data_IF_320458240807
#
_entry.id   IF_320458240807
#
_cell.length_a   1.000
_cell.length_b   1.000
_cell.length_c   1.000
_cell.angle_alpha   90.00
_cell.angle_beta   90.00
_cell.angle_gamma   90.00
#
_symmetry.space_group_name_H-M   'P 1'
#
loop_
_entity.id
_entity.type
_entity.pdbx_description
1 polymer ?
#
# COMPACT_ATOMS: atom_id res chain seq x y z
N UNK A 1 -21.03 1.67 -5.94
CA UNK A 1 -19.63 1.63 -5.28
C UNK A 1 -19.20 0.16 -6.64
N UNK A 2 -18.09 0.44 -7.21
CA UNK A 2 -18.04 -0.42 -8.04
C UNK A 2 -16.53 -1.71 -7.27
N UNK A 3 -17.24 -2.75 -7.43
CA UNK A 3 -16.55 -4.31 -6.93
C UNK A 3 -15.07 -4.27 -7.57
N UNK A 4 -14.16 -4.18 -6.59
CA UNK A 4 -12.61 -4.41 -7.01
C UNK A 4 -11.98 -5.72 -6.98
N UNK A 5 -12.14 -5.59 -5.82
CA UNK A 5 -11.60 -7.76 -5.30
C UNK A 5 -12.54 -7.91 -4.27
N UNK A 6 -12.52 -8.96 -4.84
CA UNK A 6 -13.78 -9.84 -4.08
C UNK A 6 -12.94 -11.15 -3.24
N UNK A 7 -12.84 -11.67 -2.52
CA UNK A 7 -12.71 -12.40 -1.16
C UNK A 7 -13.26 -13.68 -0.82
N UNK A 8 -13.30 -14.81 -1.03
CA UNK A 8 -14.15 -15.88 -0.89
C UNK A 8 -13.08 -17.23 0.27
N UNK A 9 -13.49 -17.27 0.91
CA UNK A 9 -12.89 -18.15 2.06
C UNK A 9 -11.33 -17.93 1.99
N UNK A 10 -11.18 -17.32 1.93
CA UNK A 10 -9.51 -16.84 2.29
C UNK A 10 -8.87 -17.01 3.65
N UNK A 11 -8.13 -17.97 3.21
CA UNK A 11 -7.52 -18.21 4.69
C UNK A 11 -5.91 -18.42 4.92
N UNK A 12 -5.01 -18.70 5.73
CA UNK A 12 -3.97 -18.90 5.92
C UNK A 12 -3.32 -20.13 6.66
N UNK A 13 -2.71 -21.04 6.73
CA UNK A 13 -2.50 -21.44 7.63
C UNK A 13 -1.96 -21.67 8.81
N UNK A 14 -2.82 -21.67 9.89
CA UNK A 14 -2.78 -21.53 11.49
C UNK A 14 -2.51 -19.92 11.71
N UNK A 15 -2.83 -18.65 11.27
CA UNK A 15 -2.77 -17.37 11.41
C UNK A 15 -3.75 -16.85 10.68
N UNK A 16 -4.97 -17.33 10.07
CA UNK A 16 -5.71 -16.27 9.10
C UNK A 16 -7.15 -17.12 8.83
N UNK A 17 -8.02 -17.05 10.10
CA UNK A 17 -9.29 -17.76 9.73
C UNK A 17 -9.59 -17.18 8.36
N UNK A 18 -10.57 -18.41 7.71
CA UNK A 18 -11.70 -18.02 6.45
C UNK A 18 -12.27 -16.42 6.11
N UNK A 19 -12.20 -15.87 5.64
CA UNK A 19 -12.14 -14.06 5.17
C UNK A 19 -12.92 -13.97 3.62
N UNK A 20 -14.36 -13.63 3.99
CA UNK A 20 -15.28 -13.38 2.53
C UNK A 20 -15.86 -12.04 2.80
N UNK A 21 -14.99 -11.33 1.81
CA UNK A 21 -15.33 -10.00 2.01
C UNK A 21 -15.22 -9.25 0.77
N UNK A 22 -15.26 -8.37 0.22
CA UNK A 22 -15.28 -7.36 -0.74
C UNK A 22 -14.27 -5.77 -0.40
N UNK A 23 -13.74 -5.34 -1.47
CA UNK A 23 -12.97 -4.64 -1.67
C UNK A 23 -13.94 -3.40 -3.02
N UNK A 24 -14.14 -2.37 -2.89
CA UNK A 24 -14.39 -1.51 -3.91
C UNK A 24 -13.33 -0.71 -4.35
N UNK A 25 -13.82 0.53 -5.55
CA UNK A 25 -12.86 0.86 -6.00
C UNK A 25 -13.27 2.21 -4.99
N UNK A 26 -12.07 2.98 -4.94
CA UNK A 26 -11.66 4.69 -4.08
C UNK A 26 -12.45 4.36 -2.53
N UNK A 27 -12.00 2.76 -1.98
CA UNK A 27 -12.45 3.25 -0.63
C UNK A 27 -10.96 3.17 0.04
N UNK A 28 -11.49 3.61 1.59
CA UNK A 28 -9.95 2.69 2.52
C UNK A 28 -10.94 2.13 3.62
N UNK A 29 -10.02 1.14 3.37
CA UNK A 29 -10.72 0.16 4.40
C UNK A 29 -9.36 -0.16 4.96
N UNK A 30 -9.89 -0.43 6.41
CA UNK A 30 -8.58 -0.77 7.66
C UNK A 30 -8.52 -2.15 7.86
N UNK A 31 -7.67 -2.58 8.24
CA UNK A 31 -7.65 -4.30 8.96
C UNK A 31 -7.30 -4.04 10.34
N UNK A 32 -7.88 -4.39 11.60
CA UNK A 32 -7.79 -4.20 12.25
C UNK A 32 -7.92 -6.01 13.36
N UNK A 33 -7.06 -6.11 14.36
CA UNK A 33 -6.99 -6.95 15.36
C UNK A 33 -5.94 -7.34 16.28
N UNK A 34 -5.52 -7.73 16.54
CA UNK A 34 -4.60 -8.37 17.92
C UNK A 34 -3.22 -8.93 17.01
N UNK A 35 -2.28 -8.38 17.63
CA UNK A 35 -0.98 -9.28 16.87
C UNK A 35 -1.19 -10.55 16.56
N UNK A 36 -0.48 -11.25 15.58
CA UNK A 36 -0.59 -12.97 15.01
C UNK A 36 -1.76 -13.12 14.36
N UNK A 37 -2.97 -12.34 14.28
CA UNK A 37 -4.55 -12.14 13.52
C UNK A 37 -4.22 -12.49 11.95
N UNK A 38 -3.33 -12.47 11.59
CA UNK A 38 -3.09 -12.40 10.01
C UNK A 38 -3.17 -11.20 9.14
N UNK A 39 -3.36 -10.18 9.66
CA UNK A 39 -3.65 -8.81 8.68
C UNK A 39 -2.19 -8.70 7.63
N UNK A 40 -1.14 -9.21 7.31
CA UNK A 40 0.15 -9.52 7.08
C UNK A 40 -0.37 -10.70 5.98
N UNK A 41 -0.31 -11.63 6.28
CA UNK A 41 -0.96 -12.65 5.60
C UNK A 41 -2.00 -12.22 4.42
N UNK A 42 -3.31 -11.61 5.02
CA UNK A 42 -4.18 -11.11 4.38
C UNK A 42 -3.53 -10.46 3.10
N UNK A 43 -3.05 -9.40 3.64
CA UNK A 43 -2.52 -8.24 2.77
C UNK A 43 -1.53 -8.90 1.24
N UNK A 44 -0.29 -9.94 1.85
CA UNK A 44 0.16 -10.37 1.37
C UNK A 44 -0.65 -11.57 0.41
N UNK A 45 -1.69 -12.15 0.44
CA UNK A 45 -2.37 -12.70 -0.25
C UNK A 45 -3.34 -12.14 -1.09
N UNK A 46 -3.85 -10.87 -0.58
CA UNK A 46 -4.44 -9.68 -1.19
C UNK A 46 -3.53 -8.96 -2.86
N UNK A 47 -2.37 -8.94 -2.16
CA UNK A 47 -1.47 -8.47 -3.33
C UNK A 47 -0.52 -9.68 -4.19
N UNK A 48 -1.40 -10.52 -4.14
CA UNK A 48 -1.08 -12.35 -4.99
C UNK A 48 0.77 -12.59 -4.86
N UNK A 49 0.99 -12.52 -3.67
CA UNK A 49 2.23 -12.76 -3.29
C UNK A 49 2.67 -14.18 -2.34
N UNK A 50 1.42 -15.15 -2.31
CA UNK A 50 1.44 -15.84 -1.42
C UNK A 50 0.01 -16.79 -1.86
N UNK A 51 0.32 -18.12 -1.98
CA UNK A 51 -0.86 -19.04 -1.86
C UNK A 51 -1.92 -19.74 -0.70
N UNK A 52 -2.58 -19.56 -0.68
CA UNK A 52 -3.48 -20.60 0.18
C UNK A 52 -4.88 -20.99 -0.15
N UNK A 53 -5.77 -21.40 0.97
CA UNK A 53 -6.98 -21.78 0.44
C UNK A 53 -8.00 -20.42 0.38
N UNK A 54 -9.09 -21.00 -0.65
CA UNK A 54 -10.23 -19.57 -0.96
C UNK A 54 -9.67 -19.31 -1.93
N UNK A 55 -10.19 -18.22 -2.75
CA UNK A 55 -10.63 -17.38 -3.97
C UNK A 55 -10.32 -16.68 -4.17
N UNK A 56 -9.40 -15.85 -4.73
CA UNK A 56 -9.72 -14.11 -5.03
C UNK A 56 -9.62 -13.61 -6.02
N UNK A 57 -10.76 -12.43 -6.56
CA UNK A 57 -11.29 -12.33 -7.89
C UNK A 57 -10.64 -10.84 -7.48
N UNK A 58 -9.52 -10.41 -8.78
CA UNK A 58 -9.08 -9.19 -8.84
C UNK A 58 -10.12 -8.20 -10.40
N UNK A 59 -10.52 -7.51 -10.51
CA UNK A 59 -10.79 -6.70 -11.47
C UNK A 59 -12.00 -7.94 -12.81
N UNK A 60 -12.71 -8.87 -12.15
CA UNK A 60 -13.08 -9.54 -12.24
C UNK A 60 -12.54 -11.09 -12.90
N UNK A 61 -11.41 -10.85 -12.36
CA UNK A 61 -10.50 -12.20 -12.79
C UNK A 61 -9.86 -12.67 -11.89
N UNK A 62 -9.93 -13.71 -11.86
CA UNK A 62 -9.07 -14.81 -10.42
C UNK A 62 -7.69 -14.50 -10.32
N UNK A 63 -7.28 -14.41 -8.84
CA UNK A 63 -5.85 -13.41 -9.01
C UNK A 63 -4.36 -14.38 -9.05
N UNK A 64 -5.28 -15.58 -9.33
CA UNK A 64 -3.34 -16.77 -9.79
C UNK A 64 -3.61 -16.58 -11.54
N UNK A 65 -4.87 -16.09 -12.19
CA UNK A 65 -4.59 -15.87 -13.22
C UNK A 65 -4.18 -14.64 -13.97
N UNK A 66 -3.63 -14.01 -13.17
CA UNK A 66 -3.06 -12.57 -13.90
C UNK A 66 -1.48 -12.97 -14.27
N UNK A 67 -0.78 -12.27 -14.61
CA UNK A 67 0.68 -12.14 -15.37
C UNK A 67 0.93 -11.26 -14.17
N UNK A 68 2.07 -11.64 -13.55
CA UNK A 68 3.20 -10.90 -12.35
C UNK A 68 3.14 -9.35 -12.66
N UNK A 69 3.56 -9.24 -14.19
CA UNK A 69 3.93 -7.90 -14.65
C UNK A 69 2.50 -6.90 -14.79
N UNK A 70 1.57 -7.95 -15.29
CA UNK A 70 0.37 -6.62 -15.43
C UNK A 70 -0.59 -6.22 -14.03
N UNK A 71 -0.51 -7.19 -12.72
CA UNK A 71 -0.92 -7.24 -11.41
C UNK A 71 -0.09 -6.14 -10.99
N UNK A 72 1.23 -6.27 -11.12
CA UNK A 72 2.04 -5.16 -10.87
C UNK A 72 1.82 -3.53 -11.35
N UNK A 73 1.22 -3.77 -12.42
CA UNK A 73 1.26 -2.38 -12.79
C UNK A 73 -0.41 -2.35 -12.79
N UNK A 74 -1.23 -2.88 -11.95
CA UNK A 74 -2.70 -2.45 -10.93
C UNK A 74 -3.04 -2.08 -9.34
N UNK A 75 -1.56 -3.01 -8.90
CA UNK A 75 -1.59 -2.70 -7.37
C UNK A 75 -0.11 -2.20 -6.68
N UNK A 76 -0.12 -2.00 -5.62
CA UNK A 76 1.30 -1.94 -4.62
C UNK A 76 1.37 -2.18 -3.56
N UNK A 77 2.29 -2.77 -2.99
CA UNK A 77 2.18 -3.44 -1.38
C UNK A 77 2.95 -3.21 -0.56
N UNK A 78 3.14 -2.15 0.47
CA UNK A 78 4.26 -2.44 1.37
C UNK A 78 3.80 -3.26 2.36
N UNK A 79 5.00 -3.94 2.51
CA UNK A 79 5.15 -5.07 3.39
C UNK A 79 5.72 -4.02 4.52
N UNK A 80 5.61 -4.81 5.84
CA UNK A 80 5.50 -4.23 7.73
C UNK A 80 7.18 -3.73 7.34
N UNK A 81 8.17 -4.34 7.27
CA UNK A 81 9.53 -4.20 7.66
C UNK A 81 10.07 -4.59 6.37
N UNK A 82 11.06 -3.35 5.77
CA UNK A 82 12.52 -3.83 4.90
C UNK A 82 13.48 -3.00 4.82
N UNK A 83 14.12 -3.50 4.54
CA UNK A 83 16.19 -3.01 5.00
C UNK A 83 16.36 -1.94 3.38
N UNK A 84 16.82 -0.88 3.44
CA UNK A 84 17.29 -0.43 1.67
C UNK A 84 18.10 -1.37 1.49
N UNK A 85 17.89 -2.54 -0.04
CA UNK A 85 18.18 -2.89 -0.94
C UNK A 85 19.31 -2.64 -1.13
N UNK A 86 20.62 -1.60 -1.34
CA UNK A 86 21.45 -1.61 -1.85
C UNK A 86 21.46 0.32 -1.44
N UNK A 87 23.21 0.82 -1.64
CA UNK A 87 23.25 1.80 -1.15
C UNK A 87 23.13 2.80 -2.60
N UNK A 88 22.07 3.51 -2.90
CA UNK A 88 21.66 4.21 -3.97
C UNK A 88 20.82 5.38 -3.12
N UNK A 89 21.22 6.85 -4.07
CA UNK A 89 20.53 7.39 -3.55
C UNK A 89 19.01 7.61 -3.62
N UNK A 90 17.75 8.38 -2.72
CA UNK A 90 16.12 8.23 -2.54
C UNK A 90 16.20 8.60 -3.91
N UNK A 91 16.19 9.79 -4.55
CA UNK A 91 15.68 9.56 -6.09
C UNK A 91 15.71 9.18 -6.87
N UNK A 92 16.98 7.90 -6.67
CA UNK A 92 16.74 6.91 -7.60
C UNK A 92 16.58 5.52 -7.29
N UNK A 93 16.03 5.23 -5.97
CA UNK A 93 14.78 4.55 -5.60
C UNK A 93 13.92 4.47 -5.94
N UNK A 94 13.19 5.88 -6.06
CA UNK A 94 11.79 6.34 -6.33
C UNK A 94 11.60 6.44 -7.74
N UNK A 95 12.57 6.35 -8.56
CA UNK A 95 13.03 6.43 -9.74
C UNK A 95 12.48 5.23 -10.36
N UNK A 96 12.99 4.19 -9.70
CA UNK A 96 12.99 2.84 -10.34
C UNK A 96 11.31 2.16 -10.03
N UNK A 97 10.43 3.17 -8.92
CA UNK A 97 9.12 2.79 -8.86
C UNK A 97 8.22 3.78 -9.46
N UNK A 98 8.93 4.52 -10.54
CA UNK A 98 7.68 5.47 -11.42
C UNK A 98 7.75 4.66 -12.37
N UNK A 99 6.30 4.42 -13.13
CA UNK A 99 5.72 3.14 -14.02
C UNK A 99 6.29 4.89 -15.27
N UNK A 100 5.81 5.82 -15.82
CA UNK A 100 5.95 6.65 -16.60
C UNK A 100 6.97 7.68 -16.03
N UNK A 101 8.46 7.23 -16.63
CA UNK A 101 9.15 8.23 -16.43
C UNK A 101 9.90 9.34 -16.23
N UNK A 102 8.67 9.76 -17.27
CA UNK A 102 8.85 11.23 -17.92
C UNK A 102 8.11 12.10 -16.62
N UNK A 103 7.68 11.17 -15.74
CA UNK A 103 6.47 11.86 -14.50
C UNK A 103 7.61 12.42 -13.20
N UNK A 104 8.76 12.69 -13.35
CA UNK A 104 9.73 13.21 -12.78
C UNK A 104 9.11 14.49 -11.54
N UNK A 105 8.07 15.01 -12.46
CA UNK A 105 7.27 16.18 -11.33
C UNK A 105 6.65 15.82 -10.57
N UNK A 106 6.48 14.95 -10.90
CA UNK A 106 5.38 13.24 -9.44
C UNK A 106 5.84 13.18 -8.66
N UNK A 107 7.15 12.66 -8.60
CA UNK A 107 8.45 12.44 -7.82
C UNK A 107 8.86 13.23 -7.05
N UNK A 108 9.09 14.51 -7.59
CA UNK A 108 8.83 15.39 -6.11
C UNK A 108 7.83 15.94 -5.32
N UNK A 109 6.64 16.12 -6.05
CA UNK A 109 5.37 16.35 -5.62
C UNK A 109 5.53 15.38 -4.58
N UNK A 110 5.22 14.29 -5.02
CA UNK A 110 5.23 13.16 -3.75
C UNK A 110 6.09 13.17 -2.42
N UNK A 111 7.34 13.26 -3.13
CA UNK A 111 8.21 13.37 -2.17
C UNK A 111 8.06 14.42 -1.09
N UNK A 112 7.90 15.48 -1.76
CA UNK A 112 7.48 16.85 -0.69
C UNK A 112 6.80 16.82 0.26
N UNK A 113 5.42 15.86 -0.19
CA UNK A 113 4.03 15.63 0.73
C UNK A 113 4.53 15.04 1.78
N UNK A 114 5.85 14.06 1.26
CA UNK A 114 6.19 13.24 2.86
C UNK A 114 7.49 13.75 3.17
N UNK A 115 7.39 15.29 3.05
CA UNK A 115 9.28 15.87 4.08
C UNK A 115 10.40 15.44 3.78
N UNK A 116 10.71 14.49 2.20
CA UNK A 116 11.65 13.85 1.57
C UNK A 116 12.66 15.20 0.81
N UNK A 117 11.91 16.14 1.06
CA UNK A 117 12.92 17.36 -0.39
C UNK A 117 14.09 17.07 -0.13
N UNK A 118 14.73 17.44 1.20
CA UNK A 118 16.21 17.76 1.54
C UNK A 118 17.07 16.03 1.30
N UNK A 119 15.90 14.93 1.41
CA UNK A 119 16.22 13.33 1.50
C UNK A 119 16.75 12.90 0.53
N UNK A 120 16.47 13.92 -1.19
CA UNK A 120 16.49 12.68 -2.25
C UNK A 120 17.97 12.50 -2.75
N UNK A 121 19.13 13.45 -2.24
CA UNK A 121 20.37 12.84 -2.50
C UNK A 121 20.86 12.14 -1.58
N UNK A 122 20.43 11.71 -0.73
CA UNK A 122 21.03 11.10 0.27
C UNK A 122 20.95 9.78 -0.01
N UNK A 123 22.07 8.53 0.70
CA UNK A 123 22.31 7.39 0.16
C UNK A 123 20.60 6.83 1.25
N UNK A 124 20.31 5.69 0.61
CA UNK A 124 19.26 4.91 1.26
C UNK A 124 19.53 4.47 2.49
N UNK A 125 21.03 3.65 2.39
CA UNK A 125 21.14 2.97 3.82
C UNK A 125 21.80 4.23 5.02
N UNK A 126 21.35 5.32 4.76
CA UNK A 126 22.11 6.81 5.64
C UNK A 126 20.81 7.02 6.00
N UNK A 127 19.36 6.34 5.65
CA UNK A 127 18.37 7.05 6.55
C UNK A 127 17.91 6.68 7.77
N UNK A 128 17.12 6.98 8.64
CA UNK A 128 16.84 7.04 9.67
C UNK A 128 15.53 6.19 9.56
N UNK A 129 15.02 5.01 10.24
CA UNK A 129 13.56 4.20 9.91
C UNK A 129 12.64 4.86 10.13
N UNK A 130 12.41 6.03 10.16
CA UNK A 130 11.11 6.47 9.94
C UNK A 130 11.16 7.62 8.43
N UNK A 131 12.66 7.72 8.28
CA UNK A 131 12.61 8.75 6.86
C UNK A 131 12.96 7.45 5.84
N UNK A 132 13.09 6.34 6.20
CA UNK A 132 12.68 5.05 5.10
C UNK A 132 11.86 4.60 4.64
N UNK A 133 11.01 4.45 5.86
CA UNK A 133 9.39 4.21 5.88
C UNK A 133 8.81 5.32 5.21
N UNK A 134 8.74 6.46 5.51
CA UNK A 134 8.61 7.82 4.28
C UNK A 134 9.16 7.24 2.85
N UNK A 135 10.31 7.03 2.12
CA UNK A 135 10.85 6.54 1.40
C UNK A 135 9.49 5.77 0.76
N UNK A 136 9.37 4.01 1.12
CA UNK A 136 9.14 2.85 1.28
C UNK A 136 7.73 3.71 0.72
N UNK A 137 6.83 4.64 1.47
CA UNK A 137 5.17 4.89 1.55
C UNK A 137 5.59 5.64 -0.20
N UNK A 138 6.26 6.59 -0.09
CA UNK A 138 6.61 7.17 -1.47
C UNK A 138 6.65 6.27 -2.57
N UNK A 139 7.31 5.43 -2.51
CA UNK A 139 7.72 4.16 -3.87
C UNK A 139 6.39 3.73 -4.08
N UNK A 140 5.39 3.37 -3.29
CA UNK A 140 4.42 2.39 -3.40
C UNK A 140 3.21 3.20 -3.77
N UNK A 141 2.98 4.49 -3.42
CA UNK A 141 2.17 5.57 -3.89
C UNK A 141 2.77 5.90 -5.50
N UNK A 142 3.74 6.21 -5.76
CA UNK A 142 3.99 6.22 -7.41
C UNK A 142 3.88 5.46 -8.23
N UNK A 143 4.11 3.77 -7.41
CA UNK A 143 3.42 2.96 -8.60
C UNK A 143 1.98 2.84 -8.67
N UNK A 144 0.72 3.48 -8.29
CA UNK A 144 -0.38 3.37 -8.58
C UNK A 144 -1.13 4.56 -8.58
N UNK A 145 0.15 6.06 -8.18
CA UNK A 145 -0.51 7.12 -8.78
C UNK A 145 -1.14 7.47 -10.13
N UNK A 146 -2.49 7.99 -10.41
CA UNK A 146 -2.85 8.12 -11.28
C UNK A 146 -2.10 9.06 -12.66
N UNK A 147 -1.81 9.96 -12.27
CA UNK A 147 -0.84 10.33 -13.06
C UNK A 147 0.36 9.81 -13.59
N UNK A 148 1.17 8.92 -12.96
CA UNK A 148 1.83 8.44 -13.41
C UNK A 148 1.72 6.90 -13.87
N UNK A 149 0.67 6.57 -13.12
CA UNK A 149 0.12 4.81 -13.60
C UNK A 149 -1.71 5.01 -14.21
N UNK A 150 -2.50 5.05 -15.30
CA UNK A 150 -3.27 5.33 -15.20
C UNK A 150 -4.07 3.69 -14.90
N UNK A 151 -3.41 2.86 -15.04
CA UNK A 151 -3.80 1.73 -14.80
C UNK A 151 -3.69 1.30 -13.01
N UNK A 152 -3.53 1.82 -12.22
CA UNK A 152 -2.89 1.68 -11.07
C UNK A 152 -4.64 1.49 -10.23
N UNK A 153 -4.92 0.79 -9.67
CA UNK A 153 -6.39 0.46 -8.18
C UNK A 153 -6.15 0.19 -7.00
N UNK A 154 -5.32 -0.66 -6.69
CA UNK A 154 -5.26 -0.85 -5.54
C UNK A 154 -3.92 -0.57 -4.61
N UNK A 155 -3.53 0.20 -3.48
CA UNK A 155 -2.50 0.28 -2.79
C UNK A 155 -3.13 -0.64 -1.42
N UNK A 156 -1.88 -1.51 -0.93
CA UNK A 156 -1.93 -2.53 -0.36
C UNK A 156 -0.84 -2.02 0.98
N UNK A 157 -0.95 -1.49 2.16
CA UNK A 157 -0.23 -1.32 3.26
C UNK A 157 0.08 -1.89 4.47
N UNK A 158 1.14 -2.59 4.76
CA UNK A 158 0.98 -3.23 6.13
C UNK A 158 1.93 -2.05 7.11
N UNK A 159 1.05 -1.92 8.31
CA UNK A 159 1.56 -0.63 9.32
C UNK A 159 2.22 0.25 8.92
N UNK A 160 1.34 1.02 7.69
CA UNK A 160 2.41 2.29 7.10
C UNK A 160 2.72 3.45 8.11
N UNK A 161 1.97 3.46 9.08
CA UNK A 161 2.07 4.96 10.15
C UNK A 161 3.04 4.41 10.79
N UNK A 162 3.72 3.13 10.69
CA UNK A 162 4.77 2.69 11.77
C UNK A 162 6.03 3.71 11.72
N UNK A 163 6.68 4.02 13.16
CA UNK A 163 7.89 5.16 12.81
C UNK A 163 7.55 6.55 12.34
N UNK A 164 5.86 6.85 12.00
CA UNK A 164 6.29 8.25 11.58
C UNK A 164 5.24 9.02 12.89
N UNK A 165 5.87 10.86 12.92
CA UNK A 165 5.25 11.43 13.79
C UNK A 165 3.68 12.02 13.46
N UNK A 166 3.19 12.15 14.63
CA UNK A 166 1.61 13.32 14.18
C UNK A 166 1.58 13.72 12.86
N UNK A 167 2.66 14.61 12.42
CA UNK A 167 2.23 15.52 11.25
C UNK A 167 2.63 14.80 10.00
N UNK A 168 3.73 13.68 10.29
CA UNK A 168 3.71 12.95 9.43
C UNK A 168 2.36 11.83 9.11
N UNK A 169 1.82 11.46 9.56
CA UNK A 169 0.86 10.83 9.85
C UNK A 169 -0.34 11.68 9.16
N UNK A 170 -0.67 12.84 9.28
CA UNK A 170 -1.47 13.52 8.47
C UNK A 170 -0.87 13.99 7.09
N UNK A 171 0.25 14.23 7.09
CA UNK A 171 0.30 13.88 5.57
C UNK A 171 0.14 13.03 4.83
N UNK A 172 0.57 11.81 5.52
CA UNK A 172 0.30 10.51 5.05
C UNK A 172 -1.39 10.23 4.30
N UNK A 173 -2.25 10.72 5.41
CA UNK A 173 -3.89 10.47 5.36
C UNK A 173 -4.11 11.78 4.37
N UNK A 174 -3.39 12.69 4.30
CA UNK A 174 -4.04 13.72 3.34
C UNK A 174 -3.50 12.86 1.58
N UNK A 175 -2.67 12.62 1.81
CA UNK A 175 -2.28 11.68 0.07
C UNK A 175 -3.38 10.61 -0.08
N UNK A 176 -3.44 9.47 1.11
CA UNK A 176 -4.13 8.41 0.90
C UNK A 176 -5.97 8.92 0.28
N UNK A 177 -6.47 9.88 1.30
CA UNK A 177 -7.42 10.38 1.21
C UNK A 177 -7.79 11.20 -0.48
N UNK A 178 -7.28 11.99 -0.68
CA UNK A 178 -6.47 11.86 -2.42
C UNK A 178 -6.19 11.18 -3.71
N UNK A 179 -5.44 10.01 -3.21
CA UNK A 179 -5.91 8.69 -4.03
C UNK A 179 -6.87 8.14 -4.08
N UNK A 180 -7.25 7.95 -3.16
CA UNK A 180 -9.17 7.43 -2.53
C UNK A 180 -10.25 8.29 -3.74
N UNK A 181 -10.04 9.19 -3.65
CA UNK A 181 -10.86 10.11 -4.17
C UNK A 181 -10.84 10.48 -5.97
N UNK A 182 -9.53 9.94 -6.31
CA UNK A 182 -9.10 9.32 -7.65
C UNK A 182 -9.58 7.99 -7.92
N UNK A 183 -10.36 7.31 -7.04
CA UNK A 183 -10.47 5.86 -7.51
C UNK A 183 -9.53 4.77 -7.03
N UNK A 184 -8.71 5.29 -6.68
CA UNK A 184 -7.73 4.04 -5.91
C UNK A 184 -8.05 3.32 -4.42
N UNK A 185 -8.13 2.02 -4.64
CA UNK A 185 -8.55 1.39 -3.29
C UNK A 185 -7.57 1.30 -2.57
N UNK A 186 -7.88 1.27 -0.91
CA UNK A 186 -6.58 1.74 -0.13
C UNK A 186 -7.02 0.69 0.81
N UNK A 187 -6.40 -0.45 0.95
CA UNK A 187 -6.03 -1.61 2.19
C UNK A 187 -5.06 -1.35 3.41
N UNK A 188 -5.41 -1.19 4.33
CA UNK A 188 -4.49 -0.92 5.10
C UNK A 188 -3.83 -1.94 6.51
N UNK A 189 -3.11 -2.26 7.20
CA UNK A 189 -2.97 -2.53 8.54
C UNK A 189 -3.04 -1.62 9.49
N UNK A 190 -3.61 -1.47 11.02
CA UNK A 190 -3.91 -0.82 11.81
C UNK A 190 -4.02 -1.29 13.08
N UNK A 191 -2.97 -0.57 14.29
CA UNK A 191 -3.46 -0.87 15.20
C UNK A 191 -4.07 0.12 16.20
N UNK A 192 -4.11 1.31 15.95
CA UNK A 192 -4.88 2.41 15.90
C UNK A 192 -6.13 2.17 15.71
N UNK A 193 -6.71 2.33 16.57
CA UNK A 193 -8.05 2.59 16.80
C UNK A 193 -9.27 3.53 16.81
N UNK A 194 -8.23 4.50 17.34
CA UNK A 194 -8.77 5.95 17.16
C UNK A 194 -7.95 7.21 15.74
N UNK A 195 -7.55 6.44 15.47
CA UNK A 195 -7.12 7.12 13.59
C UNK A 195 -7.85 6.37 12.79
N UNK A 196 -8.33 5.01 12.92
CA UNK A 196 -9.33 4.04 12.14
C UNK A 196 -10.38 4.82 12.17
N UNK A 197 -11.19 4.75 13.42
CA UNK A 197 -12.45 5.71 13.16
C UNK A 197 -12.45 7.04 12.26
N UNK A 198 -11.37 7.38 12.25
CA UNK A 198 -11.28 8.89 12.13
C UNK A 198 -11.05 8.81 10.33
N UNK A 199 -10.30 8.06 9.96
CA UNK A 199 -9.88 7.60 8.27
C UNK A 199 -10.22 6.84 7.66
N UNK A 200 -10.92 5.31 8.00
CA UNK A 200 -11.31 4.59 7.48
C UNK A 200 -12.74 4.54 6.96
N UNK A 201 -13.30 4.46 5.55
CA UNK A 201 -14.33 3.99 5.26
C UNK A 201 -15.27 2.86 5.47
N UNK A 202 -14.31 1.57 5.84
CA UNK A 202 -15.11 0.42 6.16
C UNK A 202 -13.53 -0.07 7.17
N UNK A 203 -14.02 -0.79 8.00
CA UNK A 203 -13.12 -1.83 8.73
C UNK A 203 -13.25 -3.04 9.10
N UNK A 204 -12.46 -4.33 8.56
CA UNK A 204 -12.66 -5.44 8.91
C UNK A 204 -11.71 -5.78 10.38
N UNK A 205 -12.40 -6.33 11.05
CA UNK A 205 -11.86 -7.27 12.53
C UNK A 205 -11.47 -8.66 11.77
N UNK A 206 -10.48 -8.64 12.37
CA UNK A 206 -9.48 -10.54 12.20
C UNK A 206 -9.89 -10.77 13.35
#
# INVERSE_FOLDING_TARGET
MTLLMQLTGVAGKGRLEPVTAAVNAGEILHLVGPNGAGKSTLLARMAGLTRGEGEITFLGQSLVNWLPSTLASRRSYLVQQQVPPFAMPVWHYLTLHLPDKNQVALLHDVAAALGLDDKLTRQASQLSGGEWQRVRLAAVILQVHPVGNPHGRLLLLDEPMSGLDVAQQAALDTLLSALCRKGIAIVMSSHDLNHTLRHAHRVWLL
#
